data_IF_294300954462
#
_entry.id   IF_294300954462
#
_cell.length_a   1.000
_cell.length_b   1.000
_cell.length_c   1.000
_cell.angle_alpha   90.00
_cell.angle_beta   90.00
_cell.angle_gamma   90.00
#
_symmetry.space_group_name_H-M   'P 1'
#
loop_
_entity.id
_entity.type
_entity.pdbx_description
1 polymer ?
#
# COMPACT_ATOMS: atom_id res chain seq x y z
N UNK A 1 -6.87 -17.12 9.09
CA UNK A 1 -7.90 -16.59 8.63
C UNK A 1 -7.42 -14.96 8.28
N UNK A 2 -6.28 -14.64 9.52
CA UNK A 2 -6.06 -13.04 9.49
C UNK A 2 -5.50 -12.89 8.30
N UNK A 3 -4.11 -13.68 8.38
CA UNK A 3 -3.10 -13.65 7.18
C UNK A 3 -3.80 -13.43 5.95
N UNK A 4 -4.69 -14.57 5.86
CA UNK A 4 -5.41 -14.43 4.52
C UNK A 4 -6.55 -13.84 4.11
N UNK A 5 -7.23 -12.83 5.34
CA UNK A 5 -8.11 -12.07 4.93
C UNK A 5 -7.44 -10.73 4.90
N UNK A 6 -5.80 -10.29 4.97
CA UNK A 6 -5.28 -9.68 4.35
C UNK A 6 -5.15 -9.22 2.96
N UNK A 7 -4.79 -10.52 2.78
CA UNK A 7 -4.40 -10.90 1.30
C UNK A 7 -5.97 -10.67 -0.03
N UNK A 8 -6.94 -10.94 0.86
CA UNK A 8 -8.42 -10.88 0.16
C UNK A 8 -8.53 -9.09 0.05
N UNK A 9 -8.19 -8.73 0.89
CA UNK A 9 -7.88 -6.86 0.74
C UNK A 9 -7.23 -5.78 0.41
N UNK A 10 -6.63 -6.80 -0.18
CA UNK A 10 -5.26 -5.77 -0.43
C UNK A 10 -5.05 -6.05 -1.86
N UNK A 11 -5.79 -7.17 -2.84
CA UNK A 11 -5.65 -7.19 -3.94
C UNK A 11 -6.42 -6.40 -5.03
N UNK A 12 -5.77 -5.61 -5.87
CA UNK A 12 -5.97 -4.82 -6.62
C UNK A 12 -7.14 -5.82 -7.67
N UNK A 13 -8.08 -5.65 -7.20
CA UNK A 13 -9.27 -6.68 -8.39
C UNK A 13 -10.15 -6.05 -9.40
N UNK A 14 -9.38 -4.60 -9.16
CA UNK A 14 -10.18 -3.31 -9.85
C UNK A 14 -11.06 -2.98 -9.50
N UNK A 15 -12.33 -3.68 -8.36
CA UNK A 15 -13.61 -3.48 -8.35
C UNK A 15 -13.84 -2.43 -7.96
N UNK A 16 -12.54 -1.34 -7.31
CA UNK A 16 -12.96 -0.11 -6.35
C UNK A 16 -12.61 0.98 -7.68
N UNK A 17 -13.99 1.65 -8.03
CA UNK A 17 -13.36 3.08 -8.66
C UNK A 17 -12.86 3.91 -8.39
N UNK A 18 -11.91 3.83 -7.03
CA UNK A 18 -11.44 4.85 -6.79
C UNK A 18 -10.80 4.71 -5.09
N UNK A 19 -9.45 4.94 -5.19
CA UNK A 19 -9.01 4.82 -3.33
C UNK A 19 -9.91 6.20 -2.32
N UNK A 20 -10.21 5.84 -1.79
CA UNK A 20 -10.69 7.09 -0.22
C UNK A 20 -9.19 7.34 0.35
N UNK A 21 -9.60 8.77 1.12
CA UNK A 21 -8.34 9.66 1.84
C UNK A 21 -8.38 9.58 3.02
N UNK A 22 -7.86 9.66 4.18
CA UNK A 22 -8.09 9.89 5.82
C UNK A 22 -9.36 10.85 5.60
N UNK A 23 -9.83 12.41 4.90
CA UNK A 23 -11.15 13.04 5.03
C UNK A 23 -12.10 12.38 4.88
N UNK A 24 -11.98 11.44 4.13
CA UNK A 24 -13.38 10.71 3.10
C UNK A 24 -14.17 9.16 4.63
N UNK A 25 -13.35 9.54 5.62
CA UNK A 25 -14.07 8.19 6.26
C UNK A 25 -15.12 7.75 6.46
N UNK A 26 -15.76 9.15 6.56
CA UNK A 26 -17.46 8.52 6.68
C UNK A 26 -18.20 8.05 5.34
N UNK A 27 -17.61 8.41 3.97
CA UNK A 27 -18.23 7.98 2.97
C UNK A 27 -17.49 6.17 2.69
N UNK A 28 -16.40 6.33 2.85
CA UNK A 28 -15.41 5.30 2.79
C UNK A 28 -16.71 3.86 3.90
N UNK A 29 -16.91 4.52 4.89
CA UNK A 29 -17.75 3.78 5.78
C UNK A 29 -19.23 3.40 5.28
N UNK A 30 -19.26 4.27 4.80
CA UNK A 30 -20.83 4.64 3.93
C UNK A 30 -21.26 3.13 2.98
N UNK A 31 -20.16 3.17 2.33
CA UNK A 31 -19.59 2.23 0.72
C UNK A 31 -19.76 0.98 1.56
N UNK A 32 -19.03 0.56 2.42
CA UNK A 32 -18.70 -0.76 2.99
C UNK A 32 -20.22 -1.19 3.93
N UNK A 33 -20.97 0.04 4.18
CA UNK A 33 -22.23 -0.22 4.45
C UNK A 33 -23.19 -0.92 3.77
N UNK A 34 -23.03 -0.88 2.76
CA UNK A 34 -23.79 -0.87 1.47
C UNK A 34 -23.49 -2.12 0.57
N UNK A 35 -21.97 -2.63 1.02
CA UNK A 35 -21.68 -3.72 0.29
C UNK A 35 -20.63 -3.74 -0.61
N UNK A 36 -20.23 -2.79 -1.00
CA UNK A 36 -19.40 -1.89 -1.92
C UNK A 36 -17.72 -2.26 -1.67
N UNK A 37 -16.89 -2.62 -2.10
CA UNK A 37 -15.78 -2.86 -1.59
C UNK A 37 -15.02 -1.29 -1.69
N UNK A 38 -14.10 -0.82 -1.34
CA UNK A 38 -13.74 0.44 -1.05
C UNK A 38 -11.68 -0.15 -1.66
N UNK A 39 -11.16 0.92 -1.99
CA UNK A 39 -9.90 1.17 -1.54
C UNK A 39 -9.56 2.38 -0.81
N UNK A 40 -8.71 2.12 -0.01
CA UNK A 40 -8.48 3.11 1.27
C UNK A 40 -6.91 3.56 0.95
N UNK A 41 -6.59 4.78 1.43
CA UNK A 41 -5.11 4.91 0.76
C UNK A 41 -4.97 6.37 2.09
N UNK A 42 -4.09 5.60 2.49
CA UNK A 42 -3.53 6.09 4.14
C UNK A 42 -2.60 7.14 3.98
N UNK A 43 -1.87 7.73 4.98
CA UNK A 43 -0.60 8.62 4.83
C UNK A 43 0.57 8.05 4.20
N UNK A 44 0.91 6.90 4.15
CA UNK A 44 2.18 5.54 3.63
C UNK A 44 1.90 5.61 2.10
N UNK A 45 0.31 5.82 1.66
CA UNK A 45 0.30 5.32 0.04
C UNK A 45 -0.79 4.34 0.31
N UNK A 46 -1.08 3.11 -0.83
CA UNK A 46 -1.46 2.10 -1.12
C UNK A 46 -0.49 1.06 -0.36
N UNK A 47 -1.19 0.02 0.07
CA UNK A 47 -0.61 -1.66 0.39
C UNK A 47 -1.19 -2.49 -0.12
N UNK A 48 -0.46 -2.81 -1.30
CA UNK A 48 -1.00 -4.04 -2.13
C UNK A 48 0.06 -5.07 -1.70
N UNK A 49 -0.83 -6.09 -2.11
CA UNK A 49 -0.04 -7.40 -2.01
C UNK A 49 0.10 -8.54 -3.46
N UNK A 50 1.35 -9.53 -3.85
CA UNK A 50 1.63 -10.24 -4.01
C UNK A 50 0.59 -11.46 -4.37
N UNK A 51 1.28 -12.17 -5.14
CA UNK A 51 0.31 -13.56 -4.99
C UNK A 51 1.36 -14.53 -4.10
N UNK A 52 2.20 -14.28 -3.35
CA UNK A 52 3.39 -14.93 -2.09
C UNK A 52 3.30 -13.70 -0.57
N UNK A 53 1.94 -13.03 -0.89
CA UNK A 53 1.70 -11.91 0.62
C UNK A 53 2.76 -10.62 0.92
N UNK A 54 3.88 -10.76 -0.12
CA UNK A 54 4.84 -9.78 -0.15
C UNK A 54 4.06 -8.37 -0.63
N UNK A 55 4.35 -6.98 0.06
CA UNK A 55 4.20 -5.50 -0.16
C UNK A 55 4.52 -5.21 -1.63
N UNK A 56 3.61 -5.05 -2.31
CA UNK A 56 4.12 -4.35 -3.71
C UNK A 56 3.73 -2.85 -3.40
N UNK A 57 5.13 -2.06 -3.26
CA UNK A 57 5.14 -0.94 -3.51
C UNK A 57 7.14 -0.28 -3.84
N UNK A 58 6.84 0.72 -4.15
CA UNK A 58 8.41 1.64 -4.41
C UNK A 58 9.10 1.29 -2.98
N UNK A 59 10.61 0.86 -3.32
CA UNK A 59 11.20 0.94 -1.83
C UNK A 59 12.31 1.58 -1.70
N UNK A 60 12.59 2.54 -0.73
CA UNK A 60 14.25 3.72 -1.30
C UNK A 60 14.93 2.66 -0.32
N UNK A 61 16.31 2.55 -1.07
CA UNK A 61 17.54 1.99 -0.52
C UNK A 61 18.35 3.56 -0.03
N UNK A 62 18.34 2.89 1.04
CA UNK A 62 19.62 3.98 2.16
C UNK A 62 20.41 3.30 2.98
N UNK A 63 21.83 4.19 2.54
CA UNK A 63 22.68 3.69 3.38
C UNK A 63 23.00 4.80 4.89
N UNK A 64 23.75 4.10 5.83
CA UNK A 64 24.55 5.48 6.65
C UNK A 64 25.47 5.85 6.15
N UNK A 65 25.80 6.95 5.96
CA UNK A 65 27.50 7.53 5.98
C UNK A 65 27.80 7.54 7.01
N UNK A 66 29.03 7.24 6.99
CA UNK A 66 29.83 7.38 8.62
C UNK A 66 30.79 8.98 8.13
N UNK A 67 30.74 9.39 7.08
CA UNK A 67 31.93 10.61 6.95
C UNK A 67 30.61 11.61 7.09
N UNK A 68 29.68 11.52 6.88
CA UNK A 68 28.84 12.91 6.74
C UNK A 68 27.94 12.62 8.16
N UNK A 69 27.46 11.43 8.66
CA UNK A 69 26.63 10.63 9.93
C UNK A 69 25.94 10.69 9.27
N UNK A 70 25.21 10.67 8.64
CA UNK A 70 23.72 10.81 7.99
C UNK A 70 23.59 9.88 6.77
N UNK A 71 21.99 9.60 6.91
CA UNK A 71 21.28 8.79 6.10
C UNK A 71 21.67 9.20 4.42
N UNK A 72 21.63 8.62 3.48
CA UNK A 72 21.76 8.90 2.13
C UNK A 72 21.22 7.51 1.36
N UNK A 73 20.55 8.66 0.16
CA UNK A 73 19.19 7.16 -0.40
C UNK A 73 20.35 6.90 -1.84
N UNK A 74 20.43 5.76 -1.64
CA UNK A 74 21.57 5.10 -2.71
C UNK A 74 20.52 4.90 -3.81
N UNK A 75 19.54 4.14 -3.86
CA UNK A 75 18.92 4.25 -4.77
C UNK A 75 17.20 3.79 -4.62
N UNK A 76 16.21 3.95 -5.89
CA UNK A 76 15.32 3.60 -5.55
C UNK A 76 14.93 2.03 -6.71
N UNK A 77 13.80 0.98 -5.40
CA UNK A 77 13.41 -0.19 -6.59
C UNK A 77 11.89 0.21 -6.79
N UNK A 78 11.44 0.24 -8.14
CA UNK A 78 10.24 0.07 -8.26
C UNK A 78 9.45 -0.85 -8.25
N UNK A 79 8.52 -0.96 -7.41
CA UNK A 79 7.70 -1.88 -7.68
C UNK A 79 6.91 -3.34 -8.76
N UNK A 80 7.09 -2.40 -9.93
CA UNK A 80 7.30 -2.85 -11.14
C UNK A 80 8.33 -3.99 -11.52
N UNK A 81 9.44 -4.08 -10.84
CA UNK A 81 11.04 -4.54 -11.25
C UNK A 81 10.80 -5.65 -9.78
N UNK A 82 9.90 -6.10 -9.04
CA UNK A 82 10.00 -6.94 -7.95
C UNK A 82 8.61 -7.91 -8.59
N UNK A 83 7.88 -7.80 -9.58
CA UNK A 83 7.26 -8.45 -10.09
C UNK A 83 7.56 -9.68 -11.22
#
# INVERSE_FOLDING_TARGET
AIRDALFEVSRPDGTSDRAFGPGELGLALQRIRNGAAINYEGAAGPVNFDGFGNVISDYEICCFDAATRSFVRTSTVSASTLQ
#
